data_IF_550031453622
#
_entry.id   IF_550031453622
#
_cell.length_a   1.000
_cell.length_b   1.000
_cell.length_c   1.000
_cell.angle_alpha   90.00
_cell.angle_beta   90.00
_cell.angle_gamma   90.00
#
_symmetry.space_group_name_H-M   'P 1'
#
loop_
_entity.id
_entity.type
_entity.pdbx_description
1 polymer ?
#
# COMPACT_ATOMS: atom_id res chain seq x y z
N UNK A 1 -7.53 4.14 -29.97
CA UNK A 1 -6.48 3.36 -29.91
C UNK A 1 -5.82 3.98 -28.26
N UNK A 2 -5.65 3.00 -27.37
CA UNK A 2 -5.10 3.32 -25.91
C UNK A 2 -3.47 2.91 -26.31
N UNK A 3 -3.25 3.69 -26.25
CA UNK A 3 -1.25 3.17 -27.20
C UNK A 3 -0.79 2.91 -25.33
N UNK A 4 0.03 2.04 -25.97
CA UNK A 4 0.66 0.74 -24.95
C UNK A 4 1.55 1.71 -24.05
N UNK A 5 1.99 2.45 -24.40
CA UNK A 5 2.80 3.72 -23.90
C UNK A 5 1.91 4.22 -22.83
N UNK A 6 0.80 4.65 -22.70
CA UNK A 6 -0.09 5.20 -21.70
C UNK A 6 -0.08 4.11 -20.31
N UNK A 7 -0.50 2.94 -20.80
CA UNK A 7 -0.39 2.21 -20.15
C UNK A 7 0.30 1.40 -19.67
N UNK A 8 1.38 1.37 -19.65
CA UNK A 8 2.44 0.94 -19.09
C UNK A 8 3.13 2.32 -18.01
N UNK A 9 3.52 3.58 -18.35
CA UNK A 9 3.22 4.78 -17.59
C UNK A 9 2.53 4.86 -16.66
N UNK A 10 1.22 4.47 -16.63
CA UNK A 10 0.28 4.58 -15.95
C UNK A 10 0.24 3.58 -14.77
N UNK A 11 0.92 2.46 -14.62
CA UNK A 11 0.94 1.62 -14.34
C UNK A 11 2.48 1.71 -13.42
N UNK A 12 3.37 1.83 -13.90
CA UNK A 12 4.45 2.73 -13.45
C UNK A 12 4.27 3.88 -12.54
N UNK A 13 3.66 4.83 -12.58
CA UNK A 13 3.47 5.98 -11.45
C UNK A 13 2.39 5.04 -10.40
N UNK A 14 1.76 4.20 -10.53
CA UNK A 14 0.75 3.38 -9.71
C UNK A 14 1.96 2.59 -8.97
N UNK A 15 2.76 1.90 -9.29
CA UNK A 15 3.37 1.48 -8.61
C UNK A 15 4.31 2.07 -7.64
N UNK A 16 5.14 3.47 -8.39
CA UNK A 16 5.57 4.18 -7.27
C UNK A 16 4.82 5.01 -6.21
N UNK A 17 3.48 5.02 -6.79
CA UNK A 17 2.77 6.19 -5.38
C UNK A 17 2.68 5.01 -4.82
N UNK A 18 2.24 3.60 -4.81
CA UNK A 18 2.21 2.22 -3.74
C UNK A 18 3.60 2.29 -2.81
N UNK A 19 4.32 2.13 -3.43
CA UNK A 19 5.58 1.79 -2.78
C UNK A 19 5.76 2.92 -1.92
N UNK A 20 5.72 3.69 -2.44
CA UNK A 20 6.45 5.38 -1.75
C UNK A 20 5.53 6.19 -1.08
N UNK A 21 4.20 6.48 -1.68
CA UNK A 21 3.35 7.71 -1.17
C UNK A 21 2.01 6.49 0.00
N UNK A 22 1.72 5.41 -0.44
CA UNK A 22 0.75 4.42 0.14
C UNK A 22 1.43 3.43 1.46
N UNK A 23 2.84 3.10 1.57
CA UNK A 23 3.04 2.11 2.40
C UNK A 23 4.58 2.31 2.68
N UNK A 24 4.90 3.98 3.24
CA UNK A 24 6.60 3.52 3.16
C UNK A 24 7.20 3.40 4.38
N UNK A 25 6.00 2.78 5.28
CA UNK A 25 6.93 1.60 6.23
C UNK A 25 7.16 0.42 5.43
N UNK A 26 6.13 -0.60 5.00
CA UNK A 26 6.65 -1.44 4.50
C UNK A 26 7.65 -1.19 3.23
N UNK A 27 8.20 -0.19 2.61
CA UNK A 27 8.95 -0.24 1.81
C UNK A 27 10.24 -0.13 2.82
N UNK A 28 10.92 0.82 3.31
CA UNK A 28 11.43 0.98 4.84
C UNK A 28 12.25 -0.40 5.24
N UNK A 29 10.60 -1.38 5.50
CA UNK A 29 10.89 -2.75 6.08
C UNK A 29 11.63 -3.78 5.20
N UNK A 30 11.13 -3.33 3.52
CA UNK A 30 11.14 -4.05 2.50
C UNK A 30 13.05 -3.96 2.46
N UNK A 31 13.66 -3.01 2.10
CA UNK A 31 14.81 -2.42 2.28
C UNK A 31 15.70 -2.74 3.14
N UNK A 32 15.27 -2.59 4.73
CA UNK A 32 16.38 -3.09 5.58
C UNK A 32 15.59 -5.12 5.26
N UNK A 33 15.15 -5.44 5.15
CA UNK A 33 14.93 -7.24 4.71
C UNK A 33 16.15 -7.28 4.12
N UNK A 34 16.17 -6.97 2.66
CA UNK A 34 16.45 -7.20 1.65
C UNK A 34 18.23 -6.46 1.64
N UNK A 35 18.93 -5.52 2.62
CA UNK A 35 20.09 -5.74 3.10
C UNK A 35 19.98 -6.77 4.06
N UNK A 36 19.39 -7.37 4.87
CA UNK A 36 19.58 -8.43 5.85
C UNK A 36 19.80 -9.91 5.10
N UNK A 37 19.39 -10.09 3.34
CA UNK A 37 19.05 -10.77 2.77
C UNK A 37 20.28 -11.22 2.09
N UNK A 38 20.67 -9.84 1.66
CA UNK A 38 22.41 -9.51 1.24
C UNK A 38 23.66 -9.89 1.96
N UNK A 39 23.22 -9.37 3.60
CA UNK A 39 24.08 -10.06 4.16
C UNK A 39 24.46 -11.52 4.63
N UNK A 40 22.86 -12.10 4.48
CA UNK A 40 23.72 -13.65 4.72
C UNK A 40 23.61 -14.48 3.60
N UNK A 41 23.63 -13.78 2.26
CA UNK A 41 24.44 -14.07 1.47
C UNK A 41 25.82 -14.23 1.45
N UNK A 42 26.52 -12.98 1.58
CA UNK A 42 27.64 -12.81 1.77
C UNK A 42 28.38 -13.74 3.08
N UNK A 43 27.58 -13.71 3.76
CA UNK A 43 27.61 -14.99 5.23
C UNK A 43 27.85 -16.16 4.96
N UNK A 44 27.17 -16.63 4.23
CA UNK A 44 27.27 -17.65 3.99
C UNK A 44 27.99 -18.29 2.29
N UNK A 45 28.31 -17.21 1.85
CA UNK A 45 28.91 -17.29 0.29
C UNK A 45 29.78 -17.92 0.21
N UNK A 46 30.53 -19.05 0.85
CA UNK A 46 31.68 -20.20 1.12
C UNK A 46 30.30 -21.60 0.64
N UNK A 47 29.54 -21.46 1.56
CA UNK A 47 28.13 -22.41 1.42
C UNK A 47 27.47 -22.55 0.01
N UNK A 48 27.00 -21.01 -0.53
CA UNK A 48 26.10 -20.87 -1.56
C UNK A 48 26.98 -21.19 -2.84
N UNK A 49 28.00 -20.99 -2.60
CA UNK A 49 28.88 -20.99 -4.03
C UNK A 49 29.46 -22.87 -4.33
N UNK A 50 28.68 -23.83 -3.51
CA UNK A 50 28.81 -24.92 -3.72
C UNK A 50 27.48 -25.30 -4.80
N UNK A 51 26.67 -24.79 -4.65
CA UNK A 51 25.08 -24.96 -5.37
C UNK A 51 25.52 -24.39 -6.93
N UNK A 52 25.62 -25.64 -7.55
CA UNK A 52 25.73 -25.34 -8.92
C UNK A 52 24.47 -24.62 -10.03
N UNK A 53 23.37 -24.58 -9.33
CA UNK A 53 22.13 -24.20 -9.75
C UNK A 53 21.95 -23.02 -9.91
N UNK A 54 22.80 -21.83 -9.05
CA UNK A 54 22.66 -20.26 -9.31
C UNK A 54 23.58 -19.58 -8.69
N UNK A 55 24.20 -18.60 -9.00
CA UNK A 55 25.66 -17.61 -8.27
C UNK A 55 24.70 -17.23 -7.96
N UNK A 56 24.30 -17.27 -6.39
CA UNK A 56 23.84 -15.98 -5.83
C UNK A 56 24.77 -14.90 -4.99
N UNK A 57 26.38 -15.25 -5.16
CA UNK A 57 26.95 -14.66 -4.74
C UNK A 57 27.44 -13.54 -5.91
N UNK A 58 27.41 -13.86 -7.09
CA UNK A 58 27.36 -12.89 -8.46
C UNK A 58 26.20 -11.87 -8.87
N UNK A 59 25.34 -12.15 -8.10
CA UNK A 59 23.75 -11.30 -8.14
C UNK A 59 24.03 -9.73 -7.48
N UNK A 60 23.42 -8.83 -8.14
CA UNK A 60 23.45 -7.87 -8.24
C UNK A 60 22.91 -7.09 -7.00
N UNK A 61 23.80 -6.53 -5.87
CA UNK A 61 22.83 -5.74 -4.62
C UNK A 61 22.21 -5.08 -4.83
N UNK A 62 21.73 -4.42 -5.43
CA UNK A 62 20.46 -3.62 -5.83
C UNK A 62 18.87 -4.83 -6.04
N UNK A 63 19.72 -6.11 -6.75
CA UNK A 63 18.42 -7.17 -6.41
C UNK A 63 18.38 -7.70 -5.38
N UNK A 64 18.77 -8.15 -4.34
CA UNK A 64 18.49 -8.17 -2.95
C UNK A 64 17.56 -7.11 -2.42
N UNK A 65 17.64 -6.12 -2.78
CA UNK A 65 17.02 -4.94 -2.10
C UNK A 65 15.45 -4.81 -2.73
N UNK A 66 15.18 -4.73 -3.92
CA UNK A 66 14.78 -5.08 -4.70
C UNK A 66 13.23 -6.39 -4.26
N UNK A 67 14.31 -7.43 -4.11
CA UNK A 67 13.54 -8.71 -3.52
C UNK A 67 13.06 -8.43 -2.08
N UNK A 68 13.15 -7.80 -1.36
CA UNK A 68 13.43 -7.44 0.07
C UNK A 68 12.11 -6.71 0.13
N UNK A 69 11.83 -5.59 -0.69
CA UNK A 69 10.24 -4.76 -1.23
C UNK A 69 9.59 -5.41 -1.62
N UNK A 70 9.96 -6.42 -2.76
CA UNK A 70 8.69 -7.17 -3.16
C UNK A 70 7.78 -8.52 -1.99
N UNK A 71 9.16 -8.51 -1.55
CA UNK A 71 8.73 -9.83 -0.13
C UNK A 71 7.64 -8.72 0.73
N UNK A 72 7.63 -7.78 1.19
CA UNK A 72 7.00 -7.22 2.03
C UNK A 72 5.74 -6.77 1.30
N UNK A 73 5.72 -6.77 0.26
CA UNK A 73 4.00 -6.07 -0.75
C UNK A 73 3.89 -7.23 -0.84
N UNK A 74 4.17 -8.93 -0.80
CA UNK A 74 3.51 -9.51 -1.33
C UNK A 74 2.13 -9.61 -0.96
N UNK A 75 1.75 -9.22 0.16
CA UNK A 75 0.49 -9.58 0.97
C UNK A 75 -0.48 -8.38 0.14
N UNK A 76 0.13 -7.22 -0.15
CA UNK A 76 -0.33 -6.12 -0.60
C UNK A 76 -0.90 -6.55 -2.69
N UNK A 77 0.28 -7.05 -3.08
CA UNK A 77 0.09 -7.80 -4.35
C UNK A 77 -0.95 -8.83 -4.25
N UNK A 78 -1.35 -9.77 -3.47
CA UNK A 78 -2.14 -11.15 -3.13
C UNK A 78 -3.65 -10.67 -2.83
N UNK A 79 -3.65 -9.49 -2.36
CA UNK A 79 -4.77 -8.84 -1.67
C UNK A 79 -5.31 -7.95 -2.51
N UNK A 80 -4.40 -7.25 -3.59
CA UNK A 80 -5.04 -6.67 -4.64
C UNK A 80 -5.88 -7.38 -6.20
N UNK A 81 -5.40 -8.34 -5.84
CA UNK A 81 -6.23 -9.59 -6.82
C UNK A 81 -7.40 -10.08 -6.28
N UNK A 82 -7.57 -10.02 -4.78
CA UNK A 82 -8.46 -10.91 -4.02
C UNK A 82 -9.80 -9.76 -3.84
N UNK A 83 -9.36 -8.48 -3.46
CA UNK A 83 -10.49 -7.38 -3.39
C UNK A 83 -10.43 -5.74 -3.79
N UNK A 84 -11.22 -5.32 -4.21
CA UNK A 84 -10.87 -3.67 -4.07
C UNK A 84 -10.16 -2.47 -2.60
N UNK A 85 -9.34 -2.66 -2.56
CA UNK A 85 -8.49 -2.15 -1.56
C UNK A 85 -9.14 -1.22 -1.28
N UNK A 86 -9.25 -0.14 -0.28
CA UNK A 86 -9.51 1.33 -0.30
C UNK A 86 -8.47 2.05 0.04
N UNK A 87 -7.55 0.68 0.56
CA UNK A 87 -5.93 1.41 0.28
C UNK A 87 -5.62 2.17 1.61
N UNK A 88 -6.38 2.37 2.44
CA UNK A 88 -5.94 2.76 3.82
C UNK A 88 -6.00 0.96 4.68
N UNK A 89 -4.82 1.18 5.31
CA UNK A 89 -4.73 -0.22 6.03
C UNK A 89 -5.40 -0.63 6.64
N UNK A 90 -5.96 0.51 7.75
CA UNK A 90 -6.59 0.37 8.83
C UNK A 90 -8.34 0.20 8.49
N UNK A 91 -8.57 0.49 7.23
CA UNK A 91 -9.79 0.31 6.51
C UNK A 91 -10.24 -0.63 6.30
N UNK A 92 -9.05 -1.60 5.39
CA UNK A 92 -9.20 -2.53 4.60
C UNK A 92 -9.32 -3.65 5.75
N UNK A 93 -8.17 -3.31 6.74
CA UNK A 93 -8.57 -4.73 8.04
C UNK A 93 -9.67 -4.59 8.58
N UNK A 94 -10.25 -3.41 8.94
CA UNK A 94 -11.47 -3.54 9.59
C UNK A 94 -13.02 -4.44 8.25
N UNK A 95 -12.68 -3.91 7.29
CA UNK A 95 -13.73 -4.96 6.11
C UNK A 95 -13.46 -6.17 6.30
N UNK A 96 -11.46 -6.27 6.09
CA UNK A 96 -11.68 -8.13 6.07
C UNK A 96 -12.48 -8.66 7.47
N UNK A 97 -12.03 -7.67 8.83
CA UNK A 97 -12.80 -8.48 10.28
C UNK A 97 -14.17 -8.71 10.29
N UNK A 98 -14.84 -7.80 9.05
CA UNK A 98 -16.40 -7.59 9.42
C UNK A 98 -16.95 -8.53 8.27
N UNK A 99 -15.86 -9.21 7.22
CA UNK A 99 -16.40 -10.19 6.76
C UNK A 99 -16.53 -11.26 6.77
N UNK A 100 -15.14 -11.47 7.85
CA UNK A 100 -15.05 -13.25 8.08
C UNK A 100 -15.52 -13.75 9.61
N UNK A 101 -15.86 -12.37 10.66
CA UNK A 101 -16.64 -13.03 11.99
C UNK A 101 -17.98 -13.49 11.59
N UNK A 102 -18.08 -13.77 12.38
CA UNK A 102 -19.46 -14.69 12.29
C UNK A 102 -20.63 -13.92 12.83
N UNK A 103 -21.01 -12.90 12.31
CA UNK A 103 -22.26 -11.89 12.19
C UNK A 103 -23.03 -11.98 11.50
N UNK A 104 -24.58 -12.10 12.32
CA UNK A 104 -25.48 -12.12 11.21
C UNK A 104 -25.45 -10.77 10.58
N UNK A 105 -27.00 -10.92 9.44
CA UNK A 105 -26.63 -9.86 7.78
C UNK A 105 -27.15 -8.53 8.65
N UNK A 106 -28.01 -8.29 9.55
CA UNK A 106 -27.69 -7.05 10.67
C UNK A 106 -27.16 -6.85 10.84
N UNK A 107 -26.10 -7.37 11.94
CA UNK A 107 -24.96 -7.09 12.29
C UNK A 107 -23.84 -6.83 11.63
N UNK A 108 -23.94 -7.60 10.71
CA UNK A 108 -22.47 -7.02 9.55
C UNK A 108 -22.85 -5.54 8.69
N UNK A 109 -24.28 -5.21 8.57
CA UNK A 109 -24.79 -4.07 8.23
C UNK A 109 -24.82 -2.76 9.08
N UNK A 110 -24.98 -3.41 10.49
CA UNK A 110 -24.59 -2.11 11.11
C UNK A 110 -22.67 -1.70 11.81
N UNK A 111 -22.33 -2.71 11.84
CA UNK A 111 -20.37 -2.74 11.36
C UNK A 111 -19.67 -1.87 10.36
N UNK A 112 -20.63 -1.69 9.27
CA UNK A 112 -20.58 -1.65 8.23
C UNK A 112 -20.65 -0.28 7.87
N UNK A 113 -22.02 0.92 8.72
CA UNK A 113 -22.49 1.75 8.70
C UNK A 113 -21.47 2.28 10.09
N UNK A 114 -21.07 1.84 11.12
CA UNK A 114 -20.50 2.62 11.92
C UNK A 114 -18.74 2.75 11.28
N UNK A 115 -18.25 1.95 10.87
CA UNK A 115 -17.05 2.21 9.72
C UNK A 115 -17.60 3.13 8.89
N UNK A 116 -17.84 3.67 8.02
CA UNK A 116 -18.41 4.40 6.83
C UNK A 116 -18.41 5.53 8.11
N UNK A 117 -19.36 5.71 9.29
CA UNK A 117 -19.37 6.83 10.27
C UNK A 117 -17.83 7.52 10.48
N UNK A 118 -17.17 6.71 11.12
CA UNK A 118 -15.86 6.83 12.16
C UNK A 118 -14.99 7.25 10.34
N UNK A 119 -14.89 6.89 9.64
CA UNK A 119 -14.12 7.28 8.26
C UNK A 119 -14.55 8.71 8.12
N UNK A 120 -15.97 8.81 8.02
CA UNK A 120 -16.45 10.29 7.29
C UNK A 120 -16.02 11.09 8.45
N UNK A 121 -16.27 10.94 10.31
CA UNK A 121 -15.77 11.98 11.03
C UNK A 121 -14.42 12.25 10.67
N UNK A 122 -13.90 11.30 10.70
CA UNK A 122 -12.41 11.46 10.54
C UNK A 122 -11.82 12.32 9.30
N UNK A 123 -12.57 12.29 8.15
CA UNK A 123 -12.47 13.21 7.19
C UNK A 123 -13.09 14.60 7.62
N UNK A 124 -14.41 14.87 8.18
CA UNK A 124 -14.80 16.12 8.34
C UNK A 124 -13.66 16.85 9.51
N UNK A 125 -13.17 16.21 10.17
CA UNK A 125 -12.18 17.07 11.20
C UNK A 125 -10.70 17.11 11.05
N UNK A 126 -10.54 16.77 9.61
CA UNK A 126 -9.13 17.40 8.63
C UNK A 126 -9.10 18.98 8.68
N UNK A 127 -8.44 19.35 9.69
CA UNK A 127 -8.44 20.90 9.95
C UNK A 127 -7.94 21.70 8.78
N UNK A 128 -7.47 20.81 7.46
CA UNK A 128 -7.59 21.56 6.08
C UNK A 128 -8.23 21.79 5.28
N UNK A 129 -9.47 20.63 5.47
CA UNK A 129 -10.62 20.47 4.81
C UNK A 129 -11.67 21.63 5.59
N UNK A 130 -11.48 21.93 6.84
CA UNK A 130 -12.10 22.69 7.17
C UNK A 130 -11.63 24.66 6.64
N UNK A 131 -10.18 24.26 6.45
CA UNK A 131 -10.00 25.64 5.46
C UNK A 131 -10.61 25.76 4.24
N UNK A 132 -10.39 24.94 3.42
CA UNK A 132 -10.79 25.08 2.24
C UNK A 132 -12.49 25.53 2.51
N UNK A 133 -12.92 24.57 2.90
CA UNK A 133 -14.28 24.96 2.89
C UNK A 133 -14.61 26.40 3.14
N UNK A 134 -13.79 27.08 4.01
CA UNK A 134 -14.26 28.18 4.58
C UNK A 134 -14.25 28.92 3.50
N UNK A 135 -12.88 28.92 2.82
CA UNK A 135 -12.38 29.62 1.46
C UNK A 135 -13.62 29.99 0.36
N UNK A 136 -14.02 28.71 0.12
CA UNK A 136 -14.97 28.02 -0.95
C UNK A 136 -16.69 29.06 -0.59
N UNK A 137 -16.51 28.95 0.85
CA UNK A 137 -17.49 29.66 1.36
C UNK A 137 -17.64 31.65 1.28
N UNK A 138 -15.99 31.77 0.92
CA UNK A 138 -16.21 33.06 1.22
C UNK A 138 -15.95 33.42 0.05
N UNK A 139 -15.53 32.45 -1.21
CA UNK A 139 -15.81 32.85 -2.71
C UNK A 139 -17.12 32.79 -3.24
N UNK A 140 -18.12 32.07 -2.44
CA UNK A 140 -19.40 32.06 -2.94
C UNK A 140 -20.04 33.08 -2.66
N UNK A 141 -20.27 33.72 -1.36
CA UNK A 141 -20.39 34.83 -0.65
C UNK A 141 -19.90 35.99 -1.37
N UNK A 142 -18.69 36.03 -1.96
CA UNK A 142 -18.49 37.46 -2.44
C UNK A 142 -18.90 37.49 -4.26
N UNK A 143 -18.88 36.50 -4.65
CA UNK A 143 -19.79 36.14 -6.00
C UNK A 143 -20.99 36.35 -6.35
N UNK A 144 -22.20 36.38 -4.93
CA UNK A 144 -22.91 36.73 -4.85
C UNK A 144 -23.77 38.35 -3.82
N UNK A 145 -23.07 39.30 -4.44
CA UNK A 145 -22.96 40.38 -4.16
C UNK A 145 -22.73 41.54 -5.12
#
# INVERSE_FOLDING_TARGET
MTDKSDMWSSLGTKAIDVIFARYPARTSLGVILGGVIDFLVQLFAPALSSLKFADFTASPKWGWWLLGILMMHTPTIVSSFRQKQTGDEKIDRALDLIERGDFTKTEKRQQYRKLIERVTSNVALKPELKKELKETEKKITADGK
#
